data_IF_966953459535
#
_entry.id   IF_966953459535
#
_cell.length_a   1.000
_cell.length_b   1.000
_cell.length_c   1.000
_cell.angle_alpha   90.00
_cell.angle_beta   90.00
_cell.angle_gamma   90.00
#
_symmetry.space_group_name_H-M   'P 1'
#
loop_
_entity.id
_entity.type
_entity.pdbx_description
1 polymer ?
#
# COMPACT_ATOMS: atom_id res chain seq x y z
N UNK A 1 17.35 -1.48 -20.09
CA UNK A 1 16.85 -1.67 -21.36
C UNK A 1 15.71 -2.40 -21.05
N UNK A 2 15.15 -2.61 -21.84
CA UNK A 2 13.72 -2.69 -21.80
C UNK A 2 13.34 -4.44 -21.14
N UNK A 3 14.21 -5.26 -21.41
CA UNK A 3 13.82 -6.92 -20.52
C UNK A 3 14.10 -6.55 -19.27
N UNK A 4 14.63 -5.90 -18.33
CA UNK A 4 15.26 -5.55 -17.14
C UNK A 4 13.93 -4.57 -16.12
N UNK A 5 13.53 -3.64 -17.25
CA UNK A 5 12.52 -2.55 -17.17
C UNK A 5 11.16 -3.65 -17.12
N UNK A 6 11.15 -4.24 -17.84
CA UNK A 6 9.53 -5.16 -17.87
C UNK A 6 9.82 -6.23 -16.50
N UNK A 7 10.71 -6.75 -16.57
CA UNK A 7 11.24 -7.99 -14.87
C UNK A 7 11.24 -6.91 -13.85
N UNK A 8 11.41 -5.50 -13.64
CA UNK A 8 11.41 -4.98 -12.11
C UNK A 8 9.60 -4.28 -12.30
N UNK A 9 8.68 -4.53 -13.59
CA UNK A 9 7.20 -4.32 -13.19
C UNK A 9 6.48 -5.42 -12.92
N UNK A 10 7.40 -6.48 -13.35
CA UNK A 10 6.44 -7.94 -13.42
C UNK A 10 6.91 -8.16 -12.22
N UNK A 11 7.97 -8.02 -10.88
CA UNK A 11 8.30 -8.25 -10.21
C UNK A 11 7.75 -7.22 -8.80
N UNK A 12 7.24 -6.02 -8.84
CA UNK A 12 6.59 -5.24 -8.20
C UNK A 12 4.96 -5.65 -8.18
N UNK A 13 4.70 -6.14 -9.43
CA UNK A 13 3.11 -6.54 -9.47
C UNK A 13 3.17 -7.87 -8.97
N UNK A 14 3.81 -8.68 -8.58
CA UNK A 14 3.83 -10.16 -8.25
C UNK A 14 4.34 -9.56 -6.38
N UNK A 15 4.57 -8.72 -6.11
CA UNK A 15 4.95 -8.31 -4.64
C UNK A 15 3.42 -8.05 -4.24
N UNK A 16 2.95 -6.83 -5.20
CA UNK A 16 1.77 -5.79 -4.75
C UNK A 16 0.47 -7.41 -4.56
N UNK A 17 0.53 -8.54 -5.53
CA UNK A 17 -0.33 -9.12 -5.09
C UNK A 17 -0.08 -10.50 -3.83
N UNK A 18 0.82 -10.59 -3.91
CA UNK A 18 1.43 -10.98 -2.38
C UNK A 18 0.80 -10.08 -1.27
N UNK A 19 0.92 -9.02 -0.72
CA UNK A 19 0.70 -7.91 -0.11
C UNK A 19 -1.40 -8.03 -0.06
N UNK A 20 -1.68 -8.12 -1.30
CA UNK A 20 -2.88 -7.95 -1.88
C UNK A 20 -3.76 -8.83 -0.77
N UNK A 21 -3.78 -9.75 -1.49
CA UNK A 21 -4.25 -10.91 -0.66
C UNK A 21 -3.69 -11.42 0.62
N UNK A 22 -3.06 -10.58 1.21
CA UNK A 22 -2.91 -10.96 2.79
C UNK A 22 -3.88 -9.79 3.53
N UNK A 23 -3.87 -8.27 2.96
CA UNK A 23 -4.36 -7.28 3.29
C UNK A 23 -5.87 -8.19 3.14
N UNK A 24 -6.51 -8.39 1.72
CA UNK A 24 -7.79 -8.99 1.92
C UNK A 24 -8.34 -9.85 2.81
N UNK A 25 -7.49 -10.76 3.46
CA UNK A 25 -7.79 -11.60 4.49
C UNK A 25 -8.45 -10.69 5.53
N UNK A 26 -6.88 -9.52 6.17
CA UNK A 26 -7.46 -8.83 7.29
C UNK A 26 -8.60 -8.06 7.10
N UNK A 27 -8.92 -7.22 5.92
CA UNK A 27 -10.00 -6.16 6.27
C UNK A 27 -11.56 -7.22 6.46
N UNK A 28 -11.64 -8.46 5.63
CA UNK A 28 -12.86 -9.27 6.13
C UNK A 28 -12.73 -9.32 7.58
N UNK A 29 -11.65 -9.80 8.38
CA UNK A 29 -11.84 -10.01 9.43
C UNK A 29 -11.66 -8.55 10.30
N UNK A 30 -11.48 -7.43 10.38
CA UNK A 30 -11.47 -6.36 11.34
C UNK A 30 -12.69 -6.51 12.19
N UNK A 31 -13.65 -6.65 11.90
CA UNK A 31 -14.54 -6.69 12.89
C UNK A 31 -14.39 -7.33 14.38
N UNK A 32 -13.49 -8.51 13.88
CA UNK A 32 -13.18 -9.77 15.53
C UNK A 32 -11.89 -10.08 14.94
N UNK A 33 -10.74 -9.51 14.21
CA UNK A 33 -9.17 -9.65 13.82
C UNK A 33 -8.73 -10.54 14.78
N UNK A 34 -7.59 -11.30 14.24
CA UNK A 34 -7.36 -12.36 15.22
C UNK A 34 -5.66 -11.38 14.82
N UNK A 35 -4.68 -11.76 16.50
CA UNK A 35 -3.46 -11.41 16.29
C UNK A 35 -3.08 -12.08 15.06
N UNK A 36 -2.98 -13.60 14.61
CA UNK A 36 -2.30 -13.94 13.74
C UNK A 36 -2.07 -12.54 12.58
N UNK A 37 -3.15 -12.93 12.17
CA UNK A 37 -4.03 -12.50 10.81
C UNK A 37 -3.48 -11.05 10.91
N UNK A 38 -3.51 -9.97 11.62
CA UNK A 38 -2.66 -8.83 11.87
C UNK A 38 -0.94 -8.69 11.65
N UNK A 39 -0.42 -9.71 12.44
CA UNK A 39 1.07 -10.01 12.18
C UNK A 39 1.37 -10.32 10.49
N UNK A 40 0.48 -11.45 10.17
CA UNK A 40 0.93 -11.78 9.39
C UNK A 40 0.87 -10.81 7.83
N UNK A 41 -0.20 -9.94 7.92
CA UNK A 41 -0.61 -8.75 6.55
C UNK A 41 0.78 -7.53 7.17
N UNK A 42 0.89 -7.57 8.54
CA UNK A 42 2.02 -6.50 8.63
C UNK A 42 3.03 -7.27 8.25
N UNK A 43 3.49 -8.26 8.60
CA UNK A 43 4.73 -8.32 7.75
C UNK A 43 4.87 -8.55 6.38
N UNK A 44 3.56 -8.31 5.94
CA UNK A 44 3.63 -8.41 3.96
C UNK A 44 3.42 -6.90 3.83
N UNK A 45 3.07 -5.82 4.47
CA UNK A 45 3.19 -4.57 4.39
C UNK A 45 4.52 -4.11 4.67
N UNK A 46 5.03 -4.41 5.15
CA UNK A 46 6.82 -4.16 5.47
C UNK A 46 7.69 -4.61 4.01
N UNK A 47 7.26 -5.82 3.91
CA UNK A 47 8.30 -6.46 2.75
C UNK A 47 7.63 -5.88 1.90
N UNK A 48 6.88 -5.72 1.36
CA UNK A 48 6.29 -4.60 -0.03
C UNK A 48 7.01 -3.33 0.05
N UNK A 49 7.01 -2.42 0.96
CA UNK A 49 7.05 -1.31 1.13
C UNK A 49 8.38 -0.91 1.17
N UNK A 50 9.51 -1.88 2.21
CA UNK A 50 10.85 -1.93 2.18
C UNK A 50 10.92 -1.95 0.26
N UNK A 51 10.99 -2.53 -0.81
CA UNK A 51 10.94 -2.76 -1.48
C UNK A 51 10.31 -1.37 -2.64
N UNK A 52 9.29 -0.79 -1.72
CA UNK A 52 9.02 0.40 -2.46
C UNK A 52 10.33 1.69 -2.37
N UNK A 53 10.01 1.12 -1.06
CA UNK A 53 10.84 2.71 -0.72
C UNK A 53 12.41 2.92 -1.17
N UNK A 54 12.91 1.74 -1.15
CA UNK A 54 14.41 1.61 -2.26
C UNK A 54 13.91 1.67 -3.64
N UNK A 55 13.46 1.17 -4.25
CA UNK A 55 13.02 1.54 -5.61
C UNK A 55 12.89 3.08 -5.81
N UNK A 56 12.30 3.73 -5.05
CA UNK A 56 12.09 5.05 -4.80
C UNK A 56 13.43 6.11 -4.69
N UNK A 57 13.76 5.36 -4.04
CA UNK A 57 15.03 6.04 -3.63
C UNK A 57 16.37 6.14 -4.92
N UNK A 58 16.15 5.42 -5.88
CA UNK A 58 16.83 5.76 -6.60
C UNK A 58 16.17 6.07 -8.37
N UNK A 59 15.03 5.75 -8.36
CA UNK A 59 14.33 6.33 -9.41
C UNK A 59 12.91 7.24 -9.01
N UNK A 60 12.27 7.67 -9.90
CA UNK A 60 10.89 8.70 -9.76
C UNK A 60 10.03 7.52 -9.84
N UNK A 61 9.71 6.43 -10.38
CA UNK A 61 8.26 5.78 -10.00
C UNK A 61 9.10 3.96 -9.71
N UNK A 62 8.35 3.30 -9.73
CA UNK A 62 8.18 1.95 -8.97
C UNK A 62 8.92 1.35 -9.68
N UNK A 63 9.11 0.98 -11.01
CA UNK A 63 10.30 0.88 -11.73
C UNK A 63 11.05 1.11 -12.55
N UNK A 64 11.11 2.61 -12.61
CA UNK A 64 11.57 3.27 -13.31
C UNK A 64 11.65 4.76 -13.58
N UNK A 65 12.00 4.97 -14.63
CA UNK A 65 11.89 7.32 -14.71
C UNK A 65 10.41 7.24 -15.27
N UNK A 66 9.45 6.25 -15.46
CA UNK A 66 7.78 6.38 -16.01
C UNK A 66 6.89 5.25 -15.09
N UNK A 67 5.88 6.37 -15.33
CA UNK A 67 5.01 5.81 -14.77
C UNK A 67 4.10 4.55 -15.00
N UNK A 68 4.36 2.97 -14.51
CA UNK A 68 3.58 2.24 -15.09
C UNK A 68 2.56 1.20 -14.78
N UNK A 69 2.10 -0.04 -14.79
CA UNK A 69 0.60 -0.23 -14.12
C UNK A 69 1.53 -0.81 -12.62
N UNK A 70 2.77 -0.66 -12.34
CA UNK A 70 3.15 -1.30 -11.13
C UNK A 70 3.19 0.02 -10.12
N UNK A 71 2.95 1.25 -10.49
CA UNK A 71 2.52 2.26 -10.06
C UNK A 71 0.67 2.32 -9.64
N UNK A 72 0.42 2.14 -11.03
CA UNK A 72 -1.11 2.71 -10.78
C UNK A 72 -1.78 0.96 -9.16
N UNK A 73 -0.90 -0.22 -9.67
CA UNK A 73 -1.26 -0.91 -8.89
C UNK A 73 -1.13 -1.03 -7.24
N UNK A 74 0.02 -0.32 -7.12
CA UNK A 74 0.28 0.27 -5.64
C UNK A 74 -0.69 0.94 -4.80
N UNK A 75 -0.95 1.69 -5.80
CA UNK A 75 -2.20 3.19 -5.53
C UNK A 75 -2.89 2.65 -5.22
N UNK A 76 -3.97 1.93 -6.38
CA UNK A 76 -5.42 1.29 -6.52
C UNK A 76 -5.75 0.47 -4.57
N UNK A 77 -4.26 -0.36 -4.96
CA UNK A 77 -4.73 -1.58 -3.58
C UNK A 77 -4.31 -1.02 -2.14
N UNK A 78 -3.10 0.01 -2.12
CA UNK A 78 -2.85 0.23 -0.88
C UNK A 78 -3.89 1.41 -0.53
N UNK A 79 -4.46 1.97 -1.01
CA UNK A 79 -6.34 2.66 -1.12
C UNK A 79 -7.17 1.92 -0.59
N UNK A 80 -6.97 0.97 -0.61
CA UNK A 80 -7.94 -0.19 0.07
C UNK A 80 -8.13 -0.66 1.24
N UNK A 81 -6.31 -1.08 1.53
CA UNK A 81 -5.47 -1.19 2.47
C UNK A 81 -5.60 0.04 3.40
N UNK A 82 -5.87 1.07 3.40
CA UNK A 82 -6.14 2.31 4.24
C UNK A 82 -7.27 2.07 4.74
N UNK A 83 -8.21 1.36 4.36
CA UNK A 83 -9.65 1.12 5.17
C UNK A 83 -9.51 0.67 6.51
N UNK A 84 -8.54 0.21 6.66
CA UNK A 84 -8.02 -0.31 8.07
C UNK A 84 -8.60 0.31 9.25
N UNK A 85 -8.60 2.29 8.93
CA UNK A 85 -9.01 3.17 9.65
C UNK A 85 -9.73 2.96 9.91
N UNK A 86 -11.17 2.74 9.32
CA UNK A 86 -12.13 2.50 9.71
C UNK A 86 -12.48 1.50 10.95
N UNK A 87 -11.65 0.73 11.24
CA UNK A 87 -11.99 -0.34 12.56
C UNK A 87 -10.40 -0.17 13.14
N UNK A 88 -10.56 0.86 13.87
CA UNK A 88 -9.12 1.54 14.58
C UNK A 88 -9.70 1.64 16.10
N UNK A 89 -11.06 0.72 16.43
CA UNK A 89 -11.60 0.76 18.06
C UNK A 89 -11.28 -0.84 17.92
N UNK A 90 -11.64 -1.52 16.86
CA UNK A 90 -11.37 -3.12 16.77
C UNK A 90 -10.19 -3.55 17.16
N UNK A 91 -9.62 -2.46 16.57
CA UNK A 91 -7.79 -3.29 16.80
C UNK A 91 -7.60 -2.53 17.99
N UNK A 92 -7.60 -1.26 18.53
CA UNK A 92 -7.48 -1.28 20.23
C UNK A 92 -8.13 -1.65 20.66
N UNK A 93 -9.33 -2.53 20.76
CA UNK A 93 -9.80 -3.24 21.41
C UNK A 93 -9.50 -4.72 21.66
N UNK A 94 -8.22 -5.40 20.48
CA UNK A 94 -7.72 -6.43 20.77
C UNK A 94 -6.09 -6.03 21.51
N UNK A 95 -5.84 -4.49 21.92
CA UNK A 95 -4.13 -4.31 21.48
C UNK A 95 -3.51 -3.98 20.42
N UNK A 96 -3.63 -4.06 19.65
CA UNK A 96 -3.44 -3.26 18.25
C UNK A 96 -3.68 -2.70 17.52
N UNK A 97 -2.65 -1.89 16.87
CA UNK A 97 -2.61 -0.56 15.74
C UNK A 97 -3.23 -0.63 14.83
N UNK A 98 -3.54 0.36 14.18
CA UNK A 98 -3.18 0.40 12.63
C UNK A 98 -1.60 0.02 12.17
N UNK A 99 -1.97 -0.92 11.03
CA UNK A 99 -0.06 -1.10 10.46
C UNK A 99 0.00 -0.15 9.72
N UNK A 100 -0.57 0.52 9.35
CA UNK A 100 -0.26 1.88 8.77
C UNK A 100 0.30 3.38 9.04
N UNK A 101 -0.15 2.99 11.10
CA UNK A 101 -0.08 4.18 11.81
C UNK A 101 1.73 5.09 11.57
N UNK A 102 2.74 4.58 11.06
CA UNK A 102 3.74 5.28 10.56
C UNK A 102 3.94 5.20 9.27
N UNK A 103 3.28 5.13 8.33
CA UNK A 103 3.70 4.78 7.09
C UNK A 103 4.07 6.14 6.30
N UNK A 104 4.03 7.86 6.94
CA UNK A 104 4.60 8.65 6.28
C UNK A 104 5.92 8.49 6.97
N UNK A 105 6.34 8.18 8.30
CA UNK A 105 7.55 8.50 9.09
C UNK A 105 8.72 7.16 8.27
N UNK A 106 8.00 5.72 8.31
CA UNK A 106 8.87 4.92 7.91
C UNK A 106 8.80 4.81 7.00
N UNK A 107 8.52 4.78 5.60
CA UNK A 107 8.26 5.07 4.17
C UNK A 107 8.32 6.46 3.48
N UNK A 108 8.90 7.01 4.03
CA UNK A 108 8.49 8.75 3.67
C UNK A 108 8.71 9.06 1.91
N UNK A 109 9.15 8.28 1.06
CA UNK A 109 9.46 8.42 -0.40
C UNK A 109 8.00 7.82 -0.87
N UNK A 110 7.70 6.45 -0.72
CA UNK A 110 6.80 5.84 -0.75
C UNK A 110 5.23 6.44 -0.70
N UNK A 111 5.02 7.38 0.82
CA UNK A 111 4.32 8.39 1.19
C UNK A 111 3.87 9.31 0.15
N UNK A 112 4.93 9.79 -0.13
CA UNK A 112 4.90 10.96 -0.88
C UNK A 112 4.35 10.58 -2.54
N UNK A 113 5.25 9.42 -3.05
CA UNK A 113 4.54 8.77 -4.12
C UNK A 113 3.45 8.46 -4.09
N UNK A 114 2.56 7.65 -3.48
CA UNK A 114 1.39 7.78 -2.68
C UNK A 114 -0.01 8.89 -2.99
N UNK A 115 0.78 9.91 -2.26
CA UNK A 115 -0.09 11.00 -2.12
C UNK A 115 0.12 11.77 -3.43
N UNK A 116 1.03 11.75 -3.94
CA UNK A 116 1.14 12.50 -5.36
C UNK A 116 0.38 12.24 -6.57
N UNK A 117 0.44 10.58 -6.73
CA UNK A 117 -0.22 10.02 -7.42
C UNK A 117 -1.48 10.37 -6.86
N UNK A 118 -2.26 9.88 -6.00
CA UNK A 118 -3.44 9.93 -5.40
C UNK A 118 -3.88 11.37 -5.64
N UNK A 119 -3.46 12.27 -6.12
CA UNK A 119 -4.73 13.80 -6.02
C UNK A 119 -4.21 13.77 -7.83
N UNK A 120 -4.02 13.47 -8.56
CA UNK A 120 -3.82 13.31 -9.84
C UNK A 120 -5.53 13.19 -10.48
N UNK A 121 -5.91 13.67 -11.17
CA UNK A 121 -7.64 14.33 -11.63
C UNK A 121 -7.94 12.05 -11.86
N UNK A 122 -7.40 11.41 -12.37
CA UNK A 122 -7.81 10.27 -13.24
C UNK A 122 -7.73 9.47 -12.03
N UNK A 123 -6.95 9.68 -10.95
CA UNK A 123 -6.75 8.38 -9.61
C UNK A 123 -7.97 9.21 -8.62
N UNK A 124 -8.38 10.64 -8.56
CA UNK A 124 -9.53 11.01 -7.77
C UNK A 124 -10.88 10.66 -8.65
N UNK A 125 -10.91 10.28 -9.98
CA UNK A 125 -12.09 10.27 -10.42
C UNK A 125 -12.30 8.84 -10.42
N UNK A 126 -11.17 8.06 -10.01
CA UNK A 126 -11.70 6.52 -10.05
C UNK A 126 -11.86 6.12 -8.56
N UNK A 127 -10.87 6.82 -7.82
CA UNK A 127 -10.68 6.45 -6.47
C UNK A 127 -11.15 7.10 -5.33
N UNK A 128 -11.84 7.98 -5.73
CA UNK A 128 -12.53 9.59 -4.18
C UNK A 128 -13.07 8.90 -3.24
N UNK A 129 -14.03 7.89 -3.58
CA UNK A 129 -14.88 7.19 -1.81
C UNK A 129 -13.60 6.48 -1.73
N UNK A 130 -12.52 6.00 -1.64
CA UNK A 130 -11.25 5.34 -1.04
C UNK A 130 -10.75 5.98 -0.16
N UNK A 131 -10.95 7.65 -0.77
CA UNK A 131 -9.53 8.31 -0.40
C UNK A 131 -10.16 9.49 0.62
N UNK A 132 -11.24 8.99 0.62
CA UNK A 132 -12.35 10.37 1.35
C UNK A 132 -12.08 10.50 3.50
N UNK A 133 -12.15 9.37 3.58
CA UNK A 133 -11.55 9.26 4.98
C UNK A 133 -10.06 9.23 5.43
N UNK A 134 -8.80 9.29 4.41
CA UNK A 134 -7.79 9.19 4.45
C UNK A 134 -7.41 10.63 4.28
N UNK A 135 -6.81 11.61 5.55
CA UNK A 135 -6.48 12.72 5.04
C UNK A 135 -5.32 12.75 5.21
N UNK A 136 -4.95 13.23 3.65
CA UNK A 136 -3.20 13.18 3.33
C UNK A 136 -3.08 14.78 3.14
#
# INVERSE_FOLDING_TARGET
>A
DDANYKSRIDSFLDANLVFSREFQVYLLELEDISVYTHKRTKAAYEFYLDGLEKSLSLSNYVAGNQLTIADISFVCEFAQFLREGHYLDQLKSKNLSLISENFQNDYPLTFEHFKSLSNQKEFKDVMGTYLDWYDM
#
